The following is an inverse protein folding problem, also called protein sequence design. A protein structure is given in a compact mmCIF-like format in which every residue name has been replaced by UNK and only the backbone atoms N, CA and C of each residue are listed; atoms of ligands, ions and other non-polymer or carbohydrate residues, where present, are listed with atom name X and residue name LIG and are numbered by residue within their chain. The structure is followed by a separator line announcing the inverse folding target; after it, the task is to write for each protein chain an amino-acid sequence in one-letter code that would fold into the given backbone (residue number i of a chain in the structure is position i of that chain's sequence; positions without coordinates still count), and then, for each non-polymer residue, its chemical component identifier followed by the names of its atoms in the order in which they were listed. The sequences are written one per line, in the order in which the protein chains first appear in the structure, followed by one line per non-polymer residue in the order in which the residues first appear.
data_IF_848009267803
#
_entry.id   IF_848009267803
#
_cell.length_a   1.000
_cell.length_b   1.000
_cell.length_c   1.000
_cell.angle_alpha   90.00
_cell.angle_beta   90.00
_cell.angle_gamma   90.00
#
_symmetry.space_group_name_H-M   'P 1'
#
loop_
_entity.id
_entity.type
_entity.pdbx_description
1 polymer ?
#
# COMPACT_ATOMS: atom_id res chain seq x y z
N UNK A 1 -1.32 -21.92 -21.35
CA UNK A 1 -0.22 -21.63 -20.10
C UNK A 1 -0.28 -21.92 -19.04
N UNK A 2 0.51 -22.62 -18.00
CA UNK A 2 0.81 -23.26 -16.95
C UNK A 2 0.23 -22.71 -15.57
N UNK A 3 -0.90 -23.15 -14.83
CA UNK A 3 -1.11 -22.68 -13.30
C UNK A 3 -0.20 -23.01 -12.34
N UNK A 4 -0.22 -22.10 -11.37
CA UNK A 4 0.96 -22.34 -10.37
C UNK A 4 0.64 -22.28 -9.47
N UNK A 5 0.62 -23.29 -8.56
CA UNK A 5 0.20 -23.40 -7.15
C UNK A 5 1.62 -23.40 -6.66
N UNK A 6 2.18 -23.02 -5.56
CA UNK A 6 2.97 -22.80 -4.75
C UNK A 6 2.83 -23.41 -3.52
N UNK A 7 3.95 -24.78 -2.86
CA UNK A 7 3.36 -25.00 -1.94
C UNK A 7 5.04 -25.09 -0.78
N UNK A 8 4.89 -25.22 0.27
CA UNK A 8 5.98 -25.18 1.63
C UNK A 8 7.01 -23.80 1.48
N UNK A 9 6.75 -23.83 2.62
CA UNK A 9 8.09 -23.47 3.81
C UNK A 9 7.98 -23.44 5.26
N UNK A 10 8.07 -24.35 5.60
CA UNK A 10 8.59 -25.10 7.07
C UNK A 10 9.44 -24.56 7.43
N UNK A 11 9.30 -24.26 8.72
CA UNK A 11 10.63 -23.81 9.87
C UNK A 11 10.34 -24.61 11.10
N UNK A 12 11.36 -24.85 12.11
CA UNK A 12 11.56 -26.02 12.73
C UNK A 12 11.64 -25.07 14.12
N UNK A 13 10.58 -25.79 14.87
CA UNK A 13 11.39 -26.65 16.20
C UNK A 13 12.25 -25.59 16.87
N UNK A 14 11.82 -25.15 18.26
CA UNK A 14 12.71 -24.64 19.07
C UNK A 14 12.46 -25.12 20.78
N UNK A 15 13.14 -26.17 20.97
CA UNK A 15 12.26 -26.61 22.19
C UNK A 15 13.14 -26.66 23.68
N UNK A 16 13.34 -26.80 24.88
CA UNK A 16 12.76 -25.98 25.71
C UNK A 16 14.10 -25.68 26.65
N UNK A 17 13.91 -24.49 27.86
CA UNK A 17 14.50 -23.81 28.36
C UNK A 17 14.96 -25.09 29.87
N UNK A 18 16.20 -25.50 30.19
CA UNK A 18 16.77 -26.52 31.13
C UNK A 18 17.44 -25.53 31.94
N UNK A 19 16.35 -25.82 33.33
CA UNK A 19 16.32 -25.13 34.77
C UNK A 19 17.02 -26.03 35.69
N UNK A 20 18.66 -25.95 36.00
CA UNK A 20 19.38 -26.84 36.88
C UNK A 20 19.13 -26.70 38.02
N UNK A 21 18.31 -27.28 38.96
CA UNK A 21 18.81 -27.09 40.52
C UNK A 21 20.09 -27.72 40.83
N UNK A 22 20.85 -27.50 41.64
CA UNK A 22 22.15 -28.10 42.19
C UNK A 22 21.63 -28.37 44.17
N UNK A 23 22.16 -29.30 44.44
CA UNK A 23 21.66 -29.41 45.74
C UNK A 23 22.68 -29.09 46.73
N UNK A 24 22.17 -28.80 47.73
CA UNK A 24 22.20 -28.59 48.91
C UNK A 24 23.77 -28.93 50.02
N UNK A 25 24.97 -28.93 50.05
CA UNK A 25 25.78 -29.79 51.26
C UNK A 25 25.35 -29.57 52.54
N UNK A 26 24.67 -30.94 53.25
CA UNK A 26 24.96 -30.99 54.32
C UNK A 26 26.28 -31.65 55.08
N UNK A 27 26.90 -31.03 56.09
CA UNK A 27 27.92 -31.15 56.73
C UNK A 27 27.83 -30.74 58.20
N UNK A 28 27.48 -32.15 58.83
CA UNK A 28 27.45 -32.25 59.93
C UNK A 28 28.99 -32.41 60.72
N UNK A 29 29.40 -31.42 61.87
CA UNK A 29 30.32 -31.59 62.56
C UNK A 29 30.03 -31.55 64.23
N UNK A 30 29.85 -31.92 65.24
CA UNK A 30 29.63 -32.10 66.37
C UNK A 30 30.94 -32.10 67.60
N UNK A 31 30.79 -30.78 68.37
CA UNK A 31 30.56 -31.47 69.59
C UNK A 31 30.85 -29.64 70.63
N UNK A 32 30.31 -30.18 71.37
CA UNK A 32 30.24 -29.57 73.01
C UNK A 32 30.46 -27.98 73.26
N UNK A 33 30.02 -27.83 74.50
CA UNK A 33 29.85 -26.23 75.11
C UNK A 33 30.90 -25.56 75.50
N UNK A 34 31.06 -24.28 75.52
CA UNK A 34 31.81 -23.27 75.94
C UNK A 34 30.80 -22.28 77.07
N UNK A 35 30.93 -22.68 78.41
CA UNK A 35 30.69 -21.24 79.18
C UNK A 35 31.01 -20.09 79.49
N UNK A 36 29.98 -19.17 79.69
CA UNK A 36 30.08 -18.12 80.03
C UNK A 36 30.92 -16.57 78.97
N UNK A 37 30.37 -15.55 79.07
CA UNK A 37 29.87 -14.43 80.15
C UNK A 37 29.25 -13.69 79.34
N UNK A 38 28.38 -12.74 79.81
CA UNK A 38 27.24 -12.01 79.72
C UNK A 38 28.61 -10.11 79.89
N UNK A 39 29.14 -9.66 78.57
CA UNK A 39 29.20 -8.25 79.08
C UNK A 39 28.97 -7.46 77.79
N UNK A 40 28.27 -6.38 78.28
CA UNK A 40 28.16 -5.51 77.55
C UNK A 40 27.02 -5.18 75.88
N UNK A 41 25.79 -5.80 76.04
CA UNK A 41 24.98 -5.40 75.01
C UNK A 41 24.52 -3.87 75.15
N UNK A 42 25.21 -2.78 74.40
CA UNK A 42 24.51 -1.98 74.57
C UNK A 42 25.08 -1.11 73.34
N UNK A 43 26.20 -1.31 72.33
CA UNK A 43 26.93 -0.88 71.52
C UNK A 43 26.56 -1.08 70.07
N UNK A 44 25.99 -2.39 69.94
CA UNK A 44 25.49 -3.03 68.45
C UNK A 44 24.37 -3.02 68.27
N UNK A 45 23.61 -2.39 68.97
CA UNK A 45 21.96 -2.04 69.13
C UNK A 45 21.56 -0.55 68.14
N UNK A 46 22.74 0.06 68.67
CA UNK A 46 22.87 1.19 68.14
C UNK A 46 23.95 1.27 66.30
N UNK A 47 24.45 0.62 66.19
CA UNK A 47 25.21 0.41 65.07
C UNK A 47 24.34 -0.28 63.96
N UNK A 48 23.37 -1.23 64.48
CA UNK A 48 22.04 -1.90 63.55
C UNK A 48 21.64 -1.00 63.23
N UNK A 49 20.69 -0.78 64.34
CA UNK A 49 19.48 0.71 63.66
C UNK A 49 20.00 2.06 62.82
N UNK A 50 21.56 1.94 63.05
CA UNK A 50 22.26 3.25 62.18
C UNK A 50 22.13 2.38 61.04
N UNK A 51 22.72 1.78 60.74
CA UNK A 51 22.29 0.40 59.60
C UNK A 51 20.98 0.44 58.96
N UNK A 52 20.33 0.18 59.57
CA UNK A 52 18.73 0.44 58.91
C UNK A 52 18.30 1.01 58.34
N UNK A 53 18.90 2.60 59.45
CA UNK A 53 18.03 3.32 58.17
C UNK A 53 18.97 3.86 57.32
N UNK A 54 19.96 3.99 57.10
CA UNK A 54 21.13 4.25 56.12
C UNK A 54 20.63 3.21 54.53
N UNK A 55 20.10 2.26 55.18
CA UNK A 55 19.45 1.27 54.13
C UNK A 55 18.08 1.58 53.59
N UNK A 56 17.22 1.87 54.68
CA UNK A 56 16.04 2.94 54.21
C UNK A 56 16.24 4.30 53.64
N UNK A 57 17.01 5.08 53.53
CA UNK A 57 17.46 6.30 53.01
C UNK A 57 17.87 5.82 51.76
N UNK A 58 18.45 4.71 51.66
CA UNK A 58 19.21 4.44 50.37
C UNK A 58 18.07 3.93 49.09
N UNK A 59 17.27 3.06 50.08
CA UNK A 59 15.74 2.05 49.26
C UNK A 59 14.62 3.58 48.98
N UNK A 60 14.56 4.35 49.62
CA UNK A 60 14.01 5.73 49.29
C UNK A 60 14.53 6.63 48.48
N UNK A 61 16.12 7.13 47.81
CA UNK A 61 16.57 7.88 47.01
C UNK A 61 16.44 6.93 45.92
N UNK A 62 16.60 5.27 45.84
CA UNK A 62 16.40 4.30 45.07
C UNK A 62 15.24 4.28 44.07
N UNK A 63 14.32 4.80 44.93
CA UNK A 63 12.49 4.42 44.72
C UNK A 63 12.13 5.94 43.84
N UNK A 64 12.98 6.88 44.40
CA UNK A 64 12.36 8.51 43.95
C UNK A 64 13.47 8.26 42.45
N UNK A 65 14.68 8.14 42.63
CA UNK A 65 15.46 8.03 40.95
C UNK A 65 14.47 6.87 40.26
N UNK A 66 13.61 5.86 40.13
CA UNK A 66 13.25 5.41 39.76
C UNK A 66 11.65 6.24 38.98
N UNK A 67 11.02 6.36 40.30
CA UNK A 67 9.42 7.16 40.11
C UNK A 67 10.38 8.65 38.73
N UNK A 68 10.90 9.08 39.27
CA UNK A 68 11.55 10.40 38.07
C UNK A 68 11.73 9.57 36.63
N UNK A 69 12.33 8.56 37.27
CA UNK A 69 12.75 7.61 35.43
C UNK A 69 12.04 7.72 34.77
N UNK A 70 10.60 6.86 35.16
CA UNK A 70 9.45 6.30 35.10
C UNK A 70 8.29 7.37 34.51
N UNK A 71 8.34 8.55 35.17
CA UNK A 71 8.19 9.97 35.19
C UNK A 71 8.20 10.16 33.93
N UNK A 72 9.72 10.64 33.63
CA UNK A 72 10.06 10.65 31.95
C UNK A 72 9.46 9.99 31.30
N UNK A 73 9.92 8.36 31.01
CA UNK A 73 9.65 7.75 29.73
C UNK A 73 7.69 7.54 29.52
N UNK A 74 7.04 8.00 30.72
CA UNK A 74 5.62 8.47 30.34
C UNK A 74 5.63 9.74 29.57
N UNK A 75 6.36 10.66 30.08
CA UNK A 75 6.24 11.74 29.52
C UNK A 75 6.52 11.74 27.62
N UNK A 76 7.78 11.06 27.36
CA UNK A 76 7.97 10.63 26.16
C UNK A 76 7.28 10.06 25.97
N UNK A 77 6.79 8.75 25.89
CA UNK A 77 5.49 8.02 25.55
C UNK A 77 4.40 8.56 25.18
N UNK A 78 3.93 9.46 25.94
CA UNK A 78 2.39 10.82 25.68
C UNK A 78 2.92 11.51 24.98
N UNK A 79 4.08 11.91 24.61
CA UNK A 79 4.73 13.03 23.45
C UNK A 79 4.79 12.01 22.00
N UNK A 80 5.51 11.01 22.15
CA UNK A 80 5.74 9.83 20.67
C UNK A 80 4.12 9.92 20.52
N UNK A 81 3.05 9.72 20.88
CA UNK A 81 1.52 9.10 20.49
C UNK A 81 0.80 10.51 20.24
N UNK A 82 0.93 11.23 20.89
CA UNK A 82 0.58 12.93 20.28
C UNK A 82 1.35 13.41 19.06
N UNK A 83 2.41 13.18 18.60
CA UNK A 83 3.19 13.38 17.37
C UNK A 83 2.65 11.95 16.28
N UNK A 84 2.21 10.77 16.76
CA UNK A 84 2.40 10.06 15.96
C UNK A 84 -0.02 10.37 16.24
N UNK A 85 -0.29 10.71 16.24
CA UNK A 85 -2.00 11.03 16.41
C UNK A 85 -1.90 12.57 15.19
N UNK A 86 -1.10 13.13 15.71
CA UNK A 86 -1.15 14.59 14.27
C UNK A 86 -0.83 14.08 12.91
N UNK A 87 0.44 12.97 13.09
CA UNK A 87 0.46 12.48 11.66
C UNK A 87 -0.50 11.21 11.31
N UNK A 88 -1.28 10.85 12.09
CA UNK A 88 -2.53 9.84 11.23
C UNK A 88 -3.07 11.35 10.72
N UNK A 89 -4.08 12.36 11.26
CA UNK A 89 -4.51 13.31 11.39
C UNK A 89 -4.35 13.92 9.68
N UNK A 90 -2.99 14.16 9.66
CA UNK A 90 -2.31 14.55 8.64
C UNK A 90 -2.43 13.36 7.41
N UNK A 91 -2.15 12.33 7.47
CA UNK A 91 -2.26 11.12 6.38
C UNK A 91 -3.77 11.33 5.68
N UNK A 92 -4.32 11.04 7.04
CA UNK A 92 -5.83 10.79 6.68
C UNK A 92 -6.61 11.75 5.76
N UNK A 93 -6.26 13.37 6.44
CA UNK A 93 -6.90 14.04 5.41
C UNK A 93 -6.20 14.33 4.05
N UNK A 94 -4.57 14.28 3.61
CA UNK A 94 -4.32 14.14 2.58
C UNK A 94 -5.04 12.86 1.73
N UNK A 95 -5.02 11.49 2.37
CA UNK A 95 -5.81 10.81 1.72
C UNK A 95 -7.18 11.08 0.83
N UNK A 96 -8.15 11.72 1.61
CA UNK A 96 -8.96 11.92 1.56
C UNK A 96 -8.97 13.28 0.05
N UNK A 97 -8.16 13.90 0.29
CA UNK A 97 -7.59 14.98 -1.39
C UNK A 97 -7.38 13.85 -2.29
N UNK A 98 -6.77 13.02 -2.28
CA UNK A 98 -5.95 12.16 -2.99
C UNK A 98 -7.45 11.12 -3.48
N UNK A 99 -8.27 10.98 -2.91
CA UNK A 99 -9.60 10.12 -3.37
C UNK A 99 -10.20 11.36 -4.17
N UNK A 100 -10.58 12.27 -3.72
CA UNK A 100 -11.28 13.02 -4.46
C UNK A 100 -10.72 13.30 -5.88
N UNK A 101 -9.69 13.84 -5.99
CA UNK A 101 -8.64 13.89 -7.11
C UNK A 101 -8.53 12.84 -8.14
N UNK A 102 -8.83 11.51 -7.37
CA UNK A 102 -8.62 10.33 -7.99
C UNK A 102 -10.13 10.10 -8.93
N UNK A 103 -10.69 10.53 -8.21
CA UNK A 103 -12.35 10.32 -8.62
C UNK A 103 -12.85 11.30 -9.82
N UNK A 104 -12.25 12.73 -9.71
CA UNK A 104 -12.24 13.97 -10.55
C UNK A 104 -11.77 13.24 -11.89
N UNK A 105 -10.47 12.48 -11.91
CA UNK A 105 -9.84 12.34 -12.76
C UNK A 105 -10.56 10.88 -13.51
N UNK A 106 -10.82 9.97 -13.06
CA UNK A 106 -11.33 9.00 -13.51
C UNK A 106 -12.87 9.52 -14.33
N UNK A 107 -13.83 10.73 -13.62
CA UNK A 107 -14.86 11.04 -14.06
C UNK A 107 -14.22 11.79 -15.36
N UNK A 108 -13.20 12.56 -15.25
CA UNK A 108 -12.88 12.83 -17.24
C UNK A 108 -12.88 12.32 -17.39
N UNK A 109 -12.00 11.09 -17.45
CA UNK A 109 -11.40 9.90 -18.38
C UNK A 109 -12.90 9.15 -18.88
N UNK A 110 -13.37 9.17 -18.10
CA UNK A 110 -14.82 8.19 -18.64
C UNK A 110 -15.72 9.26 -19.54
N UNK A 111 -15.76 10.59 -19.51
CA UNK A 111 -16.56 11.52 -20.14
C UNK A 111 -15.53 11.92 -21.52
N UNK A 112 -14.11 11.66 -21.88
CA UNK A 112 -13.39 11.95 -22.49
C UNK A 112 -13.32 10.93 -24.18
N UNK A 113 -13.46 9.51 -22.82
CA UNK A 113 -13.47 8.36 -23.61
C UNK A 113 -15.12 8.17 -24.57
N UNK A 114 -16.09 8.77 -23.76
CA UNK A 114 -17.21 8.66 -24.40
C UNK A 114 -17.68 9.61 -25.76
N UNK A 115 -16.83 10.69 -25.49
CA UNK A 115 -17.24 12.04 -26.19
C UNK A 115 -15.99 11.30 -27.77
N UNK A 116 -15.07 10.23 -27.38
CA UNK A 116 -13.93 9.84 -28.31
C UNK A 116 -14.65 8.74 -29.12
N UNK A 117 -15.59 8.27 -28.69
CA UNK A 117 -16.29 7.21 -28.65
C UNK A 117 -17.25 7.70 -30.33
N UNK A 118 -18.24 8.70 -29.46
CA UNK A 118 -19.43 9.20 -30.18
C UNK A 118 -18.29 10.27 -31.75
N UNK A 119 -17.19 10.82 -31.29
CA UNK A 119 -16.79 11.38 -32.59
C UNK A 119 -16.33 10.71 -33.29
N UNK A 120 -15.64 9.54 -33.11
CA UNK A 120 -15.16 8.37 -34.16
C UNK A 120 -16.04 7.91 -34.82
N UNK A 121 -17.46 7.20 -34.01
CA UNK A 121 -18.16 6.81 -34.59
C UNK A 121 -19.57 8.11 -35.40
N UNK A 122 -19.20 9.54 -35.46
CA UNK A 122 -19.86 10.21 -36.46
C UNK A 122 -18.66 10.41 -37.93
N UNK A 123 -17.25 10.26 -37.53
CA UNK A 123 -16.20 10.43 -38.80
C UNK A 123 -17.10 9.05 -39.62
N UNK A 124 -17.22 7.96 -38.73
CA UNK A 124 -17.25 6.71 -39.88
C UNK A 124 -18.93 7.10 -40.66
N UNK A 125 -19.74 7.46 -39.93
CA UNK A 125 -20.63 7.81 -40.62
C UNK A 125 -20.70 8.85 -41.70
N UNK A 126 -19.97 10.04 -41.28
CA UNK A 126 -19.73 11.17 -42.38
C UNK A 126 -18.96 10.39 -43.53
N UNK A 127 -18.00 9.95 -43.30
CA UNK A 127 -17.21 9.07 -44.35
C UNK A 127 -18.13 8.18 -44.99
N UNK A 128 -18.87 7.11 -44.69
CA UNK A 128 -20.09 6.36 -45.15
C UNK A 128 -20.81 7.26 -46.04
N UNK A 129 -21.62 8.63 -45.93
CA UNK A 129 -22.26 8.97 -46.38
C UNK A 129 -21.58 10.21 -47.78
N UNK A 130 -20.15 10.25 -47.22
CA UNK A 130 -19.80 11.17 -48.43
C UNK A 130 -19.33 9.73 -49.63
N UNK A 131 -19.16 8.50 -49.09
CA UNK A 131 -18.98 7.46 -50.07
C UNK A 131 -20.11 6.89 -50.53
N UNK A 132 -21.18 6.92 -49.79
CA UNK A 132 -22.60 6.78 -50.72
C UNK A 132 -22.94 7.48 -51.96
N UNK A 133 -22.75 8.70 -51.67
CA UNK A 133 -22.72 9.86 -52.57
C UNK A 133 -21.63 9.85 -53.91
N UNK A 134 -20.96 9.45 -53.97
CA UNK A 134 -19.86 8.90 -54.75
C UNK A 134 -19.89 7.88 -55.79
N UNK A 135 -20.18 7.63 -57.16
CA UNK A 135 -20.18 7.19 -58.24
C UNK A 135 -18.66 6.22 -58.44
N UNK A 136 -18.63 5.25 -58.58
CA UNK A 136 -16.70 4.53 -58.86
C UNK A 136 -17.68 3.38 -60.08
N UNK A 137 -16.52 4.32 -61.21
CA UNK A 137 -16.69 3.68 -62.61
C UNK A 137 -15.36 3.09 -62.87
N UNK A 138 -15.27 1.71 -63.22
CA UNK A 138 -13.91 1.14 -62.69
C UNK A 138 -13.65 0.08 -64.75
N UNK A 139 -12.93 -0.42 -64.88
CA UNK A 139 -12.77 -0.65 -65.93
C UNK A 139 -12.54 0.41 -67.02
N UNK A 140 -12.11 1.18 -66.93
CA UNK A 140 -11.72 2.27 -67.87
C UNK A 140 -9.80 2.28 -68.39
N UNK A 141 -9.78 2.43 -69.23
CA UNK A 141 -8.49 2.54 -69.72
C UNK A 141 -7.69 3.75 -69.17
N UNK A 142 -6.42 3.88 -68.44
CA UNK A 142 -6.06 5.23 -68.14
C UNK A 142 -5.93 6.11 -69.07
N UNK A 143 -5.95 7.83 -68.86
CA UNK A 143 -6.06 9.23 -69.72
C UNK A 143 -6.65 8.80 -70.76
N UNK A 144 -8.19 8.17 -70.55
CA UNK A 144 -9.21 7.88 -72.03
C UNK A 144 -9.80 9.27 -72.00
N UNK A 145 -9.90 10.11 -70.82
CA UNK A 145 -10.36 11.43 -70.83
C UNK A 145 -9.52 12.40 -71.19
N UNK A 146 -8.06 12.39 -71.72
CA UNK A 146 -7.59 13.28 -72.07
C UNK A 146 -7.54 14.72 -71.50
N UNK A 147 -7.98 14.65 -69.67
CA UNK A 147 -7.55 15.55 -68.62
C UNK A 147 -8.96 16.10 -68.88
N UNK A 148 -10.11 15.79 -69.58
CA UNK A 148 -11.31 16.72 -69.19
C UNK A 148 -12.40 16.05 -69.40
N UNK A 149 -12.45 15.18 -67.88
CA UNK A 149 -13.21 14.06 -67.24
C UNK A 149 -14.98 14.53 -67.05
N UNK A 150 -15.24 15.65 -67.26
CA UNK A 150 -16.72 16.47 -67.60
C UNK A 150 -17.21 16.28 -68.80
N UNK A 151 -16.19 16.36 -69.89
CA UNK A 151 -16.57 16.36 -71.22
C UNK A 151 -16.99 14.83 -71.33
N UNK A 152 -15.84 14.02 -71.04
CA UNK A 152 -15.67 12.96 -71.14
C UNK A 152 -16.92 12.16 -70.41
N UNK A 153 -17.52 12.03 -68.90
CA UNK A 153 -18.44 11.51 -68.62
C UNK A 153 -19.65 12.21 -68.98
N UNK A 154 -20.01 13.50 -69.15
CA UNK A 154 -21.11 13.76 -69.97
C UNK A 154 -22.14 13.07 -71.28
N UNK A 155 -20.98 12.68 -72.24
CA UNK A 155 -21.10 11.80 -73.04
C UNK A 155 -20.86 9.75 -72.82
N UNK A 156 -20.15 9.56 -71.99
CA UNK A 156 -19.78 8.40 -71.58
C UNK A 156 -21.03 7.94 -71.03
N UNK A 157 -22.02 8.78 -70.12
CA UNK A 157 -23.19 7.61 -69.06
C UNK A 157 -24.09 7.73 -69.97
N UNK A 158 -24.17 8.59 -70.10
CA UNK A 158 -26.20 8.20 -71.31
C UNK A 158 -25.68 7.46 -72.40
N UNK A 159 -24.42 7.09 -73.21
CA UNK A 159 -23.97 6.11 -74.13
C UNK A 159 -23.92 5.02 -73.84
N UNK A 160 -23.64 4.42 -72.77
CA UNK A 160 -23.26 3.21 -72.12
C UNK A 160 -24.87 3.10 -71.28
N UNK A 161 -25.68 3.77 -70.75
CA UNK A 161 -26.95 3.81 -70.26
C UNK A 161 -28.15 3.17 -71.70
N UNK A 162 -27.77 4.12 -72.49
CA UNK A 162 -28.46 3.84 -73.84
C UNK A 162 -28.14 2.23 -74.70
N UNK A 163 -27.32 1.86 -74.18
CA UNK A 163 -26.58 1.04 -74.79
C UNK A 163 -27.57 -0.15 -74.18
N UNK A 164 -27.06 -0.03 -72.75
CA UNK A 164 -27.71 -1.11 -71.98
C UNK A 164 -29.19 -1.34 -72.02
N UNK A 165 -29.59 -0.42 -72.24
CA UNK A 165 -31.75 -0.34 -72.36
C UNK A 165 -31.58 -1.03 -73.97
N UNK A 166 -30.88 -0.80 -75.14
CA UNK A 166 -31.25 -1.36 -76.24
C UNK A 166 -31.32 -2.95 -76.01
N UNK A 167 -29.86 -3.42 -74.76
CA UNK A 167 -29.71 -5.04 -75.04
C UNK A 167 -30.32 -5.81 -74.14
N UNK A 168 -30.78 -4.76 -73.48
CA UNK A 168 -32.03 -5.56 -72.46
C UNK A 168 -33.72 -5.55 -72.44
N UNK A 169 -34.13 -4.60 -73.83
CA UNK A 169 -35.51 -4.56 -74.32
C UNK A 169 -35.51 -6.20 -74.17
N UNK A 170 -36.96 -6.73 -73.84
CA UNK A 170 -37.60 -7.44 -74.91
C UNK A 170 -37.99 -7.59 -76.04
#
# INVERSE_FOLDING_TARGET
MRKAKTDRGKLQDKSPIKTKTQPSPELGLALAPVMTDQVASKDTDAESSSILLVAIESMNKTMTDRFDTLEATLASTQASLVSLGNRMTEIEGANSSYDLRLSQVEQACMQMQTENHTLRSKVIDLEAHSRRQNIKIVGLPEKIEKNRPVEFLEKFIPERYYSFLANNSP
#
